data_IF_826138683275
#
_entry.id   IF_826138683275
#
_cell.length_a   1.000
_cell.length_b   1.000
_cell.length_c   1.000
_cell.angle_alpha   90.00
_cell.angle_beta   90.00
_cell.angle_gamma   90.00
#
_symmetry.space_group_name_H-M   'P 1'
#
loop_
_entity.id
_entity.type
_entity.pdbx_description
1 polymer ?
#
# COMPACT_ATOMS: atom_id res chain seq x y z
N UNK A 1 -1.71 -7.92 -7.26
CA UNK A 1 -3.06 -8.69 -6.50
C UNK A 1 -2.59 -9.72 -5.70
N UNK A 2 -2.44 -11.22 -6.27
CA UNK A 2 -2.31 -12.22 -6.17
C UNK A 2 -1.23 -11.81 -5.23
N UNK A 3 0.11 -11.54 -5.28
CA UNK A 3 1.20 -11.41 -4.14
C UNK A 3 0.76 -10.71 -2.60
N UNK A 4 -0.15 -9.98 -2.52
CA UNK A 4 -0.48 -9.13 -1.26
C UNK A 4 -1.91 -9.99 -0.87
N UNK A 5 -2.32 -10.76 -1.19
CA UNK A 5 -3.60 -11.28 -1.05
C UNK A 5 -2.88 -12.64 -0.04
N UNK A 6 -1.63 -13.38 -0.62
CA UNK A 6 -1.12 -14.10 -0.02
C UNK A 6 -0.26 -13.77 1.09
N UNK A 7 0.07 -12.73 1.36
CA UNK A 7 0.79 -12.10 2.26
C UNK A 7 -0.51 -11.66 3.17
N UNK A 8 -1.58 -11.24 2.83
CA UNK A 8 -2.68 -11.31 3.72
C UNK A 8 -3.49 -12.43 4.84
N UNK A 9 -3.69 -13.28 3.97
CA UNK A 9 -3.60 -14.79 4.29
C UNK A 9 -2.37 -15.68 4.88
N UNK A 10 -1.16 -14.91 4.41
CA UNK A 10 -0.53 -15.99 5.27
C UNK A 10 -0.21 -15.06 7.26
N UNK A 11 -0.75 -13.93 6.71
CA UNK A 11 -0.74 -12.61 8.39
C UNK A 11 -1.74 -13.55 8.86
N UNK A 12 -2.73 -13.45 9.02
CA UNK A 12 -4.28 -14.15 9.10
C UNK A 12 -4.04 -15.91 9.44
N UNK A 13 -3.61 -16.40 8.90
CA UNK A 13 -3.16 -18.06 9.33
C UNK A 13 -2.35 -18.13 10.86
N UNK A 14 -1.07 -17.21 10.82
CA UNK A 14 -0.10 -17.10 11.66
C UNK A 14 -0.75 -16.11 13.01
N UNK A 15 -1.18 -15.71 13.01
CA UNK A 15 -1.51 -14.63 14.05
C UNK A 15 -3.30 -14.66 14.83
N UNK A 16 -3.67 -15.02 13.18
CA UNK A 16 -5.44 -15.26 13.92
C UNK A 16 -6.32 -13.85 13.59
N UNK A 17 -5.73 -12.92 13.37
CA UNK A 17 -6.29 -11.48 13.21
C UNK A 17 -4.83 -10.97 12.32
N UNK A 18 -5.25 -9.41 11.85
CA UNK A 18 -4.50 -8.93 11.17
C UNK A 18 -4.18 -7.59 11.77
N UNK A 19 -4.04 -7.66 13.44
CA UNK A 19 -4.18 -6.58 13.39
C UNK A 19 -2.40 -5.81 13.48
N UNK A 20 -2.98 -3.79 13.65
CA UNK A 20 -1.69 -3.40 13.57
C UNK A 20 -1.18 -3.54 11.97
N UNK A 21 -1.85 -3.53 10.94
CA UNK A 21 -1.46 -3.62 9.55
C UNK A 21 -1.62 -2.43 8.40
N UNK A 22 -0.54 -1.92 7.86
CA UNK A 22 -0.99 -0.55 7.38
C UNK A 22 -0.60 -1.07 5.82
N UNK A 23 -1.51 -0.71 5.04
CA UNK A 23 -1.46 -1.18 3.42
C UNK A 23 -1.41 0.27 2.42
N UNK A 24 -0.08 0.60 2.48
CA UNK A 24 -0.27 1.58 1.69
C UNK A 24 -0.23 1.21 0.30
N UNK A 25 -1.12 1.45 -0.76
CA UNK A 25 -1.65 1.94 -2.04
C UNK A 25 -0.98 3.30 -3.05
N UNK A 26 -0.49 2.80 -4.27
CA UNK A 26 -0.05 4.01 -4.80
C UNK A 26 -1.38 4.78 -5.77
N UNK A 27 -0.54 5.77 -5.65
CA UNK A 27 -1.72 7.11 -6.39
C UNK A 27 -1.35 6.69 -7.75
N UNK A 28 -2.43 5.78 -8.22
CA UNK A 28 -3.13 5.70 -9.22
C UNK A 28 -2.37 6.71 -10.88
N UNK A 29 -1.37 6.42 -10.88
CA UNK A 29 -0.93 6.93 -12.29
C UNK A 29 -1.35 6.08 -13.51
N UNK A 30 -1.81 6.18 -14.65
CA UNK A 30 -2.24 5.19 -15.77
C UNK A 30 -1.19 5.02 -15.92
N UNK A 31 -0.78 3.78 -16.56
CA UNK A 31 0.29 3.12 -17.43
C UNK A 31 0.53 3.82 -19.06
N UNK A 32 -0.61 4.66 -19.29
CA UNK A 32 -0.49 4.65 -20.68
C UNK A 32 -0.18 6.10 -21.04
N UNK A 33 0.65 7.15 -20.27
CA UNK A 33 1.02 8.36 -20.99
C UNK A 33 2.29 8.52 -22.33
N UNK A 34 2.67 7.08 -22.19
CA UNK A 34 3.63 7.01 -23.07
C UNK A 34 3.43 6.25 -24.31
N UNK A 35 1.78 5.83 -24.72
CA UNK A 35 1.41 5.11 -25.47
C UNK A 35 -0.10 6.15 -26.11
N UNK A 36 -0.27 6.90 -25.42
CA UNK A 36 -2.16 7.92 -26.07
C UNK A 36 -1.59 8.13 -27.57
N UNK A 37 -1.33 7.76 -28.73
CA UNK A 37 -1.24 8.48 -29.60
C UNK A 37 -2.47 7.56 -30.90
N UNK A 38 -2.81 6.41 -30.10
CA UNK A 38 -3.02 5.55 -31.10
C UNK A 38 -4.87 5.37 -31.37
N UNK A 39 -5.75 5.61 -29.86
CA UNK A 39 -7.04 5.17 -30.18
C UNK A 39 -7.72 5.68 -29.51
N UNK A 40 -8.76 7.16 -29.83
CA UNK A 40 -10.27 7.73 -29.47
C UNK A 40 -10.82 6.94 -29.08
N UNK A 41 -11.68 7.89 -28.35
CA UNK A 41 -13.12 7.41 -27.48
C UNK A 41 -12.75 6.20 -26.38
N UNK A 42 -12.52 6.83 -25.16
CA UNK A 42 -12.59 5.98 -23.53
C UNK A 42 -12.93 6.96 -22.87
N UNK A 43 -14.02 7.08 -21.79
CA UNK A 43 -14.12 7.82 -20.84
C UNK A 43 -13.11 8.93 -19.74
N UNK A 44 -13.27 10.22 -19.61
CA UNK A 44 -11.85 10.61 -18.36
C UNK A 44 -12.46 10.21 -17.62
N UNK A 45 -11.62 8.78 -17.15
CA UNK A 45 -11.84 8.41 -15.55
C UNK A 45 -10.95 9.55 -14.78
N UNK A 46 -11.53 10.53 -14.13
CA UNK A 46 -10.19 10.99 -13.63
C UNK A 46 -9.00 10.43 -12.81
N UNK A 47 -7.97 10.72 -12.46
CA UNK A 47 -7.06 10.58 -11.86
C UNK A 47 -7.22 9.87 -10.37
N UNK A 48 -8.23 10.57 -9.90
CA UNK A 48 -8.86 10.59 -8.44
C UNK A 48 -9.88 9.52 -8.54
N UNK A 49 -10.48 9.34 -9.01
CA UNK A 49 -11.26 8.05 -9.47
C UNK A 49 -10.59 6.75 -9.69
N UNK A 50 -9.49 7.11 -10.18
CA UNK A 50 -8.41 5.48 -10.54
C UNK A 50 -8.01 5.13 -9.35
N UNK A 51 -7.66 6.08 -8.40
CA UNK A 51 -6.93 5.93 -6.98
C UNK A 51 -7.90 5.84 -6.16
N UNK A 52 -9.55 5.83 -6.30
CA UNK A 52 -10.37 5.56 -5.13
C UNK A 52 -10.42 4.38 -5.30
N UNK A 53 -10.61 3.67 -7.11
CA UNK A 53 -10.54 2.07 -7.54
C UNK A 53 -9.61 1.51 -6.64
N UNK A 54 -8.75 1.85 -6.79
CA UNK A 54 -7.70 1.30 -6.68
C UNK A 54 -7.55 0.74 -5.14
N UNK A 55 -7.61 2.12 -4.05
CA UNK A 55 -8.01 1.86 -2.63
C UNK A 55 -8.90 0.95 -2.38
N UNK A 56 -10.24 0.83 -3.04
CA UNK A 56 -11.62 0.15 -2.60
C UNK A 56 -10.58 -1.55 -3.21
N UNK A 57 -10.00 -1.60 -4.07
CA UNK A 57 -9.56 -2.90 -4.32
C UNK A 57 -8.81 -3.27 -3.39
N UNK A 58 -7.95 -2.94 -3.12
CA UNK A 58 -7.18 -3.60 -1.73
C UNK A 58 -7.89 -3.47 -0.72
N UNK A 59 -8.52 -2.80 -0.28
CA UNK A 59 -9.48 -2.48 1.02
C UNK A 59 -10.29 -3.91 0.75
N UNK A 60 -11.39 -4.34 -0.36
CA UNK A 60 -12.56 -5.07 -0.17
C UNK A 60 -11.35 -6.71 -0.56
N UNK A 61 -9.97 -6.63 -0.70
CA UNK A 61 -9.41 -8.02 -0.65
C UNK A 61 -8.54 -8.12 0.64
N UNK A 62 -8.57 -7.29 1.60
CA UNK A 62 -8.66 -7.19 2.99
C UNK A 62 -9.72 -8.09 3.88
N UNK A 63 -10.76 -7.17 3.49
CA UNK A 63 -12.07 -7.65 3.54
C UNK A 63 -12.93 -8.73 3.77
N UNK A 64 -12.42 -9.63 2.77
CA UNK A 64 -12.56 -11.01 1.76
C UNK A 64 -11.66 -12.15 3.06
N UNK A 65 -10.34 -11.55 3.63
CA UNK A 65 -10.05 -12.44 4.26
C UNK A 65 -10.86 -12.95 5.25
N UNK A 66 -11.68 -12.60 6.27
CA UNK A 66 -12.10 -13.01 7.40
C UNK A 66 -13.61 -12.03 7.54
N UNK A 67 -14.43 -12.49 7.96
CA UNK A 67 -15.45 -11.36 8.23
C UNK A 67 -15.64 -10.50 9.38
N UNK A 68 -14.26 -11.18 10.47
CA UNK A 68 -14.19 -10.28 11.53
C UNK A 68 -13.45 -8.90 11.52
N UNK A 69 -12.47 -9.19 10.44
CA UNK A 69 -11.81 -8.19 10.36
C UNK A 69 -12.14 -6.71 9.88
N UNK A 70 -11.64 -5.88 10.74
CA UNK A 70 -12.11 -4.45 10.90
C UNK A 70 -11.22 -3.90 9.66
N UNK A 71 -11.37 -3.49 9.01
CA UNK A 71 -10.77 -2.50 7.92
C UNK A 71 -11.35 -1.16 7.83
N UNK A 72 -10.08 0.02 7.63
CA UNK A 72 -10.47 1.46 7.20
C UNK A 72 -9.45 1.98 6.20
N UNK A 73 -10.28 2.50 5.37
CA UNK A 73 -9.45 3.63 4.06
C UNK A 73 -8.74 4.87 5.41
N UNK A 74 -7.42 5.34 5.09
CA UNK A 74 -6.96 6.54 5.69
C UNK A 74 -6.42 7.31 4.40
N UNK A 75 -7.25 8.22 3.86
CA UNK A 75 -7.37 9.10 2.69
C UNK A 75 -7.12 11.01 3.33
N UNK A 76 -5.96 11.54 2.28
CA UNK A 76 -6.21 12.95 2.63
C UNK A 76 -8.07 13.44 3.10
N UNK A 77 -7.58 14.44 3.43
CA UNK A 77 -9.11 14.95 3.72
C UNK A 77 -10.03 14.76 4.71
N UNK A 78 -10.29 13.37 5.84
CA UNK A 78 -10.61 12.70 6.04
C UNK A 78 -10.95 13.86 7.95
N UNK A 79 -12.21 13.68 8.41
CA UNK A 79 -12.52 14.25 9.14
C UNK A 79 -12.20 13.84 10.66
N UNK A 80 -12.37 12.40 10.68
CA UNK A 80 -12.31 11.44 12.52
C UNK A 80 -10.83 11.15 12.30
N UNK A 81 -9.96 11.54 11.42
CA UNK A 81 -8.25 11.34 11.58
C UNK A 81 -7.57 10.63 12.60
N UNK A 82 -8.29 11.85 13.69
CA UNK A 82 -7.65 10.98 15.19
C UNK A 82 -8.32 9.84 15.77
N UNK A 83 -9.51 9.75 15.94
CA UNK A 83 -10.40 8.91 16.02
C UNK A 83 -9.62 7.46 15.51
N UNK A 84 -9.71 7.40 13.98
CA UNK A 84 -9.45 6.30 13.62
C UNK A 84 -8.05 5.47 13.80
N UNK A 85 -6.78 6.59 14.07
CA UNK A 85 -5.42 6.65 14.73
C UNK A 85 -5.83 5.63 15.92
N UNK A 86 -6.33 6.38 16.77
CA UNK A 86 -6.83 5.96 18.43
C UNK A 86 -7.09 4.18 18.04
N UNK A 87 -8.33 4.19 17.32
CA UNK A 87 -8.96 2.72 17.37
C UNK A 87 -8.27 1.82 16.62
N UNK A 88 -7.05 2.42 15.60
CA UNK A 88 -6.30 1.26 15.05
C UNK A 88 -4.88 1.00 15.99
N UNK A 89 -4.96 1.85 16.47
CA UNK A 89 -3.33 1.60 17.60
C UNK A 89 -4.16 1.19 19.19
N UNK A 90 -5.48 1.20 19.37
CA UNK A 90 -5.67 -0.14 19.84
C UNK A 90 -6.30 -1.41 20.02
N UNK A 91 -6.28 -1.63 18.32
CA UNK A 91 -6.32 -2.85 17.64
C UNK A 91 -7.86 -2.61 17.29
N UNK A 92 -9.11 -2.02 17.33
CA UNK A 92 -10.38 -2.06 17.13
C UNK A 92 -10.12 -2.02 15.54
N UNK A 93 -9.51 -0.85 15.07
CA UNK A 93 -9.71 -1.11 12.98
C UNK A 93 -7.91 -2.10 13.41
N UNK A 94 -8.45 -2.90 12.75
CA UNK A 94 -6.97 -3.89 12.37
C UNK A 94 -5.94 -3.39 11.12
N UNK A 95 -6.98 -3.30 10.12
CA UNK A 95 -5.84 -2.46 9.21
C UNK A 95 -6.39 -1.06 8.74
N UNK A 96 -4.87 -0.31 8.58
CA UNK A 96 -5.30 0.85 7.82
C UNK A 96 -4.83 0.45 6.20
N UNK A 97 -5.51 1.22 5.07
CA UNK A 97 -5.59 1.20 3.86
C UNK A 97 -5.54 2.65 3.80
N UNK A 98 -3.85 2.86 3.34
CA UNK A 98 -3.82 4.91 3.24
C UNK A 98 -3.02 4.75 1.49
N UNK A 99 -3.46 5.81 1.20
CA UNK A 99 -2.92 6.70 0.26
C UNK A 99 -2.73 7.95 0.42
N UNK A 100 -1.89 8.71 -0.32
CA UNK A 100 -0.54 9.47 0.08
C UNK A 100 -0.68 10.10 1.67
N UNK A 101 -1.69 9.73 2.79
CA UNK A 101 -1.44 10.44 3.83
C UNK A 101 -0.23 9.97 4.89
N UNK A 102 0.58 9.15 4.23
CA UNK A 102 1.84 8.59 5.34
C UNK A 102 3.20 9.92 5.05
N UNK A 103 2.50 11.10 3.62
CA UNK A 103 3.39 11.54 3.13
C UNK A 103 3.02 13.02 3.87
N UNK A 104 2.06 13.71 4.74
CA UNK A 104 1.79 14.73 5.42
C UNK A 104 1.93 14.02 6.85
N UNK A 105 3.35 13.58 7.63
CA UNK A 105 3.34 13.26 8.75
C UNK A 105 2.64 13.08 9.76
N UNK A 106 1.55 11.92 9.31
CA UNK A 106 1.21 11.14 10.25
C UNK A 106 1.68 9.84 10.52
N UNK A 107 1.69 9.83 12.08
CA UNK A 107 2.88 8.93 12.80
C UNK A 107 1.80 7.41 13.17
N UNK A 108 2.53 6.52 12.67
CA UNK A 108 1.31 5.18 13.04
C UNK A 108 2.64 4.05 13.90
N UNK A 109 3.11 4.67 15.20
CA UNK A 109 4.29 3.58 15.89
C UNK A 109 3.46 2.21 16.16
N UNK A 110 2.48 2.13 16.30
CA UNK A 110 1.94 0.86 16.56
C UNK A 110 2.07 -0.19 15.68
N UNK A 111 2.01 0.03 14.52
CA UNK A 111 2.21 -0.84 13.15
C UNK A 111 3.40 -1.58 13.35
N UNK A 112 2.68 -2.96 13.09
CA UNK A 112 3.70 -4.31 13.11
C UNK A 112 4.08 -4.80 11.59
N UNK A 113 3.38 -4.49 10.94
CA UNK A 113 3.11 -5.07 9.36
C UNK A 113 3.10 -3.75 8.76
N UNK A 114 3.74 -3.48 7.32
CA UNK A 114 3.66 -2.54 6.31
C UNK A 114 3.50 -3.29 5.14
N UNK A 115 2.75 -3.52 4.25
CA UNK A 115 2.38 -3.79 3.19
C UNK A 115 2.36 -2.35 1.94
N UNK A 116 3.54 -2.02 0.99
CA UNK A 116 4.03 -0.93 0.05
C UNK A 116 3.77 -1.53 -0.92
N UNK A 117 2.23 -1.37 -1.89
CA UNK A 117 1.89 -1.86 -3.01
C UNK A 117 2.15 -1.77 -4.32
N UNK A 118 2.93 -0.35 -3.86
CA UNK A 118 4.35 0.09 -5.10
C UNK A 118 5.15 0.76 -4.53
N UNK A 119 6.38 0.62 -4.78
CA UNK A 119 7.39 1.34 -4.77
C UNK A 119 7.30 2.58 -5.61
N UNK A 120 7.33 4.29 -4.96
CA UNK A 120 7.78 5.02 -5.73
C UNK A 120 8.99 5.45 -6.09
N UNK A 121 9.47 5.42 -7.05
CA UNK A 121 10.52 5.98 -7.83
C UNK A 121 11.50 7.35 -7.05
N UNK A 122 11.31 7.76 -6.00
CA UNK A 122 11.41 8.37 -5.00
C UNK A 122 12.20 7.79 -3.65
N UNK A 123 13.74 7.41 -3.95
CA UNK A 123 14.11 6.85 -2.66
C UNK A 123 13.81 7.97 -0.88
N UNK A 124 13.62 9.14 -1.27
CA UNK A 124 13.70 9.85 -0.20
C UNK A 124 12.12 9.57 0.41
N UNK A 125 10.88 9.49 0.01
CA UNK A 125 9.33 9.78 0.33
C UNK A 125 9.55 7.34 1.15
N UNK A 126 10.10 6.76 0.16
CA UNK A 126 10.55 5.89 0.84
C UNK A 126 11.17 5.27 1.92
N UNK A 127 12.26 6.09 1.98
CA UNK A 127 12.82 6.18 3.32
C UNK A 127 11.97 6.68 4.64
N UNK A 128 11.24 7.76 4.23
CA UNK A 128 10.60 9.09 5.29
C UNK A 128 9.40 7.61 5.54
N UNK A 129 8.71 7.34 4.88
CA UNK A 129 7.37 6.23 5.05
C UNK A 129 7.85 4.76 5.87
N UNK A 130 9.35 4.41 5.34
CA UNK A 130 9.38 3.25 6.49
C UNK A 130 10.08 3.69 7.63
N UNK A 131 10.47 5.02 8.18
CA UNK A 131 11.11 5.43 8.90
C UNK A 131 9.85 5.53 9.96
N UNK A 132 8.54 6.11 9.59
CA UNK A 132 6.97 6.11 10.39
C UNK A 132 6.71 5.28 11.27
N UNK A 133 6.62 3.64 10.64
CA UNK A 133 6.66 2.09 10.36
C UNK A 133 7.45 2.14 11.80
N UNK A 134 8.82 2.13 11.44
CA UNK A 134 9.77 1.51 12.63
C UNK A 134 10.07 2.15 13.64
N UNK A 135 9.34 3.27 14.29
CA UNK A 135 9.35 3.71 14.97
C UNK A 135 8.91 2.72 16.03
N UNK A 136 9.74 2.94 17.29
CA UNK A 136 9.38 2.28 18.65
C UNK A 136 8.14 2.57 19.25
N UNK A 137 7.45 1.53 19.85
CA UNK A 137 5.69 1.04 20.79
C UNK A 137 6.23 0.42 21.69
N UNK A 138 5.61 0.55 22.83
CA UNK A 138 5.87 -0.45 23.62
C UNK A 138 5.47 -1.66 23.61
N UNK A 139 4.95 -1.90 22.97
CA UNK A 139 3.93 -3.30 22.55
C UNK A 139 4.38 -3.82 21.58
N UNK A 140 5.24 -3.02 21.04
CA UNK A 140 5.94 -3.82 19.41
C UNK A 140 7.32 -4.05 19.37
N UNK A 141 7.48 -5.35 19.33
CA UNK A 141 8.77 -5.83 19.45
C UNK A 141 9.70 -5.93 18.13
N UNK A 142 8.52 -6.37 16.75
CA UNK A 142 9.10 -6.17 15.47
C UNK A 142 8.00 -5.56 14.35
N UNK A 143 8.92 -4.83 13.79
CA UNK A 143 7.70 -4.36 11.94
C UNK A 143 8.04 -5.15 11.14
N UNK A 144 7.29 -5.66 10.38
CA UNK A 144 7.72 -6.41 9.15
C UNK A 144 7.50 -5.44 8.03
N UNK A 145 8.31 -5.00 6.82
CA UNK A 145 8.31 -4.61 5.86
C UNK A 145 7.94 -5.14 4.84
N UNK A 146 7.12 -5.16 3.68
CA UNK A 146 6.90 -6.07 2.86
C UNK A 146 6.83 -4.87 1.32
N UNK A 147 8.11 -4.90 0.64
CA UNK A 147 7.44 -4.23 -0.40
C UNK A 147 7.14 -4.42 -1.75
N UNK A 148 6.19 -4.73 -2.33
CA UNK A 148 5.88 -5.17 -3.98
C UNK A 148 6.29 -4.09 -5.01
N UNK A 149 7.15 -4.62 -5.98
CA UNK A 149 8.08 -4.65 -6.75
C UNK A 149 7.69 -4.72 -7.90
N UNK A 150 7.25 -4.13 -8.83
CA UNK A 150 6.85 -4.30 -10.48
C UNK A 150 8.31 -4.52 -11.21
N UNK A 151 8.85 -6.01 -11.15
CA UNK A 151 9.89 -6.14 -12.17
C UNK A 151 9.09 -6.54 -13.54
N UNK A 152 9.58 -5.40 -14.68
CA UNK A 152 9.35 -5.79 -15.91
C UNK A 152 10.02 -6.95 -16.25
N UNK A 153 9.15 -8.04 -16.99
CA UNK A 153 10.10 -9.36 -17.95
C UNK A 153 10.98 -8.63 -18.78
N UNK A 154 12.18 -8.43 -18.75
CA UNK A 154 13.00 -8.13 -19.55
C UNK A 154 13.07 -9.42 -20.58
N UNK A 155 12.83 -9.91 -21.85
CA UNK A 155 13.29 -10.36 -22.71
C UNK A 155 14.48 -10.46 -23.03
N UNK A 156 15.10 -11.55 -23.51
CA UNK A 156 16.38 -12.07 -23.33
C UNK A 156 17.32 -11.00 -23.95
N UNK A 157 16.68 -10.83 -25.07
CA UNK A 157 17.48 -9.59 -25.96
C UNK A 157 17.86 -8.34 -25.69
N UNK A 158 16.93 -7.95 -24.90
CA UNK A 158 17.16 -6.37 -23.97
C UNK A 158 18.15 -6.51 -22.80
N UNK A 159 17.95 -7.88 -22.15
CA UNK A 159 19.37 -7.59 -21.15
C UNK A 159 20.57 -8.19 -21.94
N UNK A 160 20.83 -8.90 -22.91
CA UNK A 160 22.34 -8.34 -23.38
C UNK A 160 22.76 -7.17 -23.91
N UNK A 161 21.83 -6.26 -24.48
CA UNK A 161 21.66 -5.29 -24.53
C UNK A 161 22.56 -3.80 -23.56
N UNK A 162 21.73 -4.85 -22.11
CA UNK A 162 22.31 -3.69 -20.99
C UNK A 162 23.29 -4.09 -20.47
N UNK A 163 23.94 -5.41 -20.53
CA UNK A 163 25.31 -5.88 -20.29
C UNK A 163 26.23 -5.40 -20.97
N UNK A 164 26.54 -4.83 -22.31
CA UNK A 164 27.61 -4.33 -22.88
C UNK A 164 27.68 -2.95 -22.89
N UNK A 165 26.62 -2.44 -22.17
CA UNK A 165 27.37 -0.81 -22.03
C UNK A 165 28.17 -0.86 -20.16
N UNK A 166 27.85 -1.79 -19.32
CA UNK A 166 28.33 -1.66 -18.26
C UNK A 166 29.77 -1.93 -18.05
#
# INVERSE_FOLDING_TARGET
>A
EQIFRKIIQDRYAEKGNLKYTLVYVPEGTRPDDEMADVFDYTEVINDDDYSNNLIDTYTKIVQNVSKTTTVRKFISGIKERNEILEKYACGEIEVLTSMKCLDEGIDVPRSEMAIFCASTGNPRQFIQRRGRILRKHPDKHLAIIHDLVVVPKINSAQANYNMERS
#
